data_IF_616663860008
#
_entry.id   IF_616663860008
#
_cell.length_a   1.000
_cell.length_b   1.000
_cell.length_c   1.000
_cell.angle_alpha   90.00
_cell.angle_beta   90.00
_cell.angle_gamma   90.00
#
_symmetry.space_group_name_H-M   'P 1'
#
loop_
_entity.id
_entity.type
_entity.pdbx_description
1 polymer ?
#
# COMPACT_ATOMS: atom_id res chain seq x y z
N UNK A 1 10.09 17.30 -6.83
CA UNK A 1 8.24 18.19 -6.80
C UNK A 1 8.40 19.62 -7.02
N UNK A 2 7.79 19.83 -8.08
CA UNK A 2 7.87 21.74 -8.42
C UNK A 2 6.87 22.36 -7.78
N UNK A 3 7.13 22.54 -6.68
CA UNK A 3 6.16 23.44 -5.91
C UNK A 3 5.57 24.66 -6.84
N UNK A 4 4.82 25.07 -6.78
CA UNK A 4 4.41 26.82 -7.48
C UNK A 4 4.90 27.50 -6.67
N UNK A 5 5.29 28.35 -7.27
CA UNK A 5 6.40 29.51 -6.67
C UNK A 5 5.70 30.28 -5.34
N UNK A 6 4.50 30.12 -5.14
CA UNK A 6 3.73 30.42 -3.67
C UNK A 6 3.78 29.89 -2.78
N UNK A 7 4.22 28.50 -3.00
CA UNK A 7 4.26 27.54 -2.14
C UNK A 7 5.85 26.65 -1.88
N UNK A 8 6.52 27.61 -2.65
CA UNK A 8 7.62 26.95 -2.12
C UNK A 8 7.98 26.93 -0.42
N UNK A 9 7.65 28.46 0.35
CA UNK A 9 8.15 28.57 0.98
C UNK A 9 7.94 27.77 2.07
N UNK A 10 6.67 26.89 2.09
CA UNK A 10 5.79 26.11 3.11
C UNK A 10 5.87 24.65 2.13
N UNK A 11 6.42 24.31 1.43
CA UNK A 11 6.92 23.30 0.88
C UNK A 11 7.37 21.86 1.95
N UNK A 12 8.31 22.31 2.87
CA UNK A 12 8.69 21.46 3.79
C UNK A 12 7.00 20.70 4.57
N UNK A 13 6.34 22.24 5.16
CA UNK A 13 5.28 21.55 6.09
C UNK A 13 4.22 21.09 5.35
N UNK A 14 4.07 21.25 4.09
CA UNK A 14 3.15 20.31 3.18
C UNK A 14 3.38 19.14 2.99
N UNK A 15 4.75 19.01 2.40
CA UNK A 15 5.34 17.00 2.49
C UNK A 15 4.98 16.40 3.82
N UNK A 16 5.50 17.32 4.73
CA UNK A 16 5.19 16.73 6.77
C UNK A 16 3.93 16.15 6.68
N UNK A 17 3.00 16.95 5.86
CA UNK A 17 1.52 16.82 6.04
C UNK A 17 0.85 15.59 5.36
N UNK A 18 1.20 15.63 3.82
CA UNK A 18 1.09 14.51 2.92
C UNK A 18 1.12 13.25 3.83
N UNK A 19 2.75 13.40 3.99
CA UNK A 19 3.39 12.19 4.87
C UNK A 19 2.91 11.06 5.87
N UNK A 20 2.38 12.13 6.51
CA UNK A 20 1.26 11.87 7.71
C UNK A 20 -0.01 11.73 7.38
N UNK A 21 -0.64 11.98 6.48
CA UNK A 21 -1.72 11.49 5.93
C UNK A 21 -1.73 9.93 5.19
N UNK A 22 -0.75 10.01 4.13
CA UNK A 22 -0.51 8.93 3.63
C UNK A 22 -0.04 8.06 4.49
N UNK A 23 0.63 7.86 5.19
CA UNK A 23 1.34 7.00 6.31
C UNK A 23 0.00 6.18 7.19
N UNK A 24 -1.09 7.15 7.79
CA UNK A 24 -1.76 7.04 8.63
C UNK A 24 -2.79 6.47 7.34
N UNK A 25 -3.36 6.42 6.40
CA UNK A 25 -4.51 6.11 5.75
C UNK A 25 -4.20 4.60 5.23
N UNK A 26 -3.18 4.41 4.87
CA UNK A 26 -2.40 3.12 4.56
C UNK A 26 -2.06 2.22 5.34
N UNK A 27 -1.82 2.90 7.14
CA UNK A 27 -1.70 1.84 7.92
C UNK A 27 -3.05 1.35 8.27
N UNK A 28 -4.41 2.44 8.45
CA UNK A 28 -5.59 1.39 8.49
C UNK A 28 -6.19 0.82 7.12
N UNK A 29 -5.83 0.97 6.02
CA UNK A 29 -6.06 -0.17 5.48
C UNK A 29 -5.50 -1.04 5.10
N UNK A 30 -4.33 -1.35 5.44
CA UNK A 30 -3.48 -2.75 5.98
C UNK A 30 -4.36 -3.72 6.20
N UNK A 31 -5.04 -3.72 7.41
CA UNK A 31 -5.81 -4.87 7.78
C UNK A 31 -6.76 -5.48 6.99
N UNK A 32 -7.80 -4.35 6.31
CA UNK A 32 -8.05 -5.29 5.04
C UNK A 32 -7.79 -6.12 3.59
N UNK A 33 -6.38 -4.94 3.81
CA UNK A 33 -5.52 -5.97 2.37
C UNK A 33 -5.14 -7.19 2.77
N UNK A 34 -4.38 -7.52 3.78
CA UNK A 34 -4.46 -8.76 4.48
C UNK A 34 -5.24 -9.61 4.33
N UNK A 35 -7.08 -9.73 5.00
CA UNK A 35 -7.49 -10.36 4.85
C UNK A 35 -8.56 -10.49 3.99
N UNK A 36 -8.52 -9.79 2.54
CA UNK A 36 -8.12 -10.26 1.38
C UNK A 36 -7.49 -10.84 0.30
N UNK A 37 -6.23 -10.97 1.12
CA UNK A 37 -4.81 -11.75 0.42
C UNK A 37 -5.62 -13.13 1.24
N UNK A 38 -5.83 -13.41 2.11
CA UNK A 38 -6.14 -14.66 2.93
C UNK A 38 -7.44 -15.25 2.49
N UNK A 39 -8.80 -14.23 2.36
CA UNK A 39 -9.72 -15.18 2.17
C UNK A 39 -9.20 -15.29 -0.05
N UNK A 40 -8.20 -14.59 -0.56
CA UNK A 40 -8.34 -15.00 -1.99
C UNK A 40 -7.37 -16.55 -1.84
N UNK A 41 -6.25 -16.11 -0.92
CA UNK A 41 -5.70 -17.96 -0.76
C UNK A 41 -6.62 -19.24 -0.54
N UNK A 42 -7.45 -19.22 0.31
CA UNK A 42 -8.86 -20.00 0.78
C UNK A 42 -9.10 -20.01 -0.64
N UNK A 43 -10.37 -19.31 -1.08
CA UNK A 43 -10.61 -19.33 -2.51
C UNK A 43 -9.85 -20.19 -3.21
N UNK A 44 -8.63 -20.02 -3.63
CA UNK A 44 -7.68 -20.60 -4.25
C UNK A 44 -7.44 -22.28 -4.46
N UNK A 45 -7.15 -22.37 -2.75
CA UNK A 45 -7.58 -23.88 -2.38
C UNK A 45 -8.67 -24.09 -2.62
N UNK A 46 -9.51 -23.96 -2.43
CA UNK A 46 -11.18 -24.98 -2.71
C UNK A 46 -11.54 -24.86 -3.72
N UNK A 47 -10.90 -23.98 -4.92
CA UNK A 47 -10.84 -24.18 -6.27
C UNK A 47 -10.26 -25.26 -6.92
N UNK A 48 -9.22 -25.55 -6.03
CA UNK A 48 -7.96 -26.60 -6.39
C UNK A 48 -8.78 -28.00 -6.03
N UNK A 49 -9.40 -27.48 -5.18
CA UNK A 49 -9.85 -29.28 -4.58
C UNK A 49 -11.29 -29.64 -5.57
N UNK A 50 -11.88 -28.43 -5.91
CA UNK A 50 -13.66 -28.44 -6.75
C UNK A 50 -12.88 -28.63 -8.09
N UNK A 51 -12.28 -28.98 -8.92
CA UNK A 51 -11.38 -29.51 -9.75
C UNK A 51 -12.27 -28.01 -11.39
N UNK A 52 -12.08 -27.15 -10.79
CA UNK A 52 -12.80 -25.93 -11.42
C UNK A 52 -11.93 -25.56 -12.49
N UNK A 53 -12.53 -26.33 -13.83
CA UNK A 53 -11.30 -26.07 -15.15
C UNK A 53 -11.83 -23.87 -15.30
N UNK A 54 -12.30 -23.63 -14.58
CA UNK A 54 -12.56 -22.29 -14.89
C UNK A 54 -10.92 -21.48 -13.77
N UNK A 55 -10.10 -22.24 -13.65
CA UNK A 55 -8.92 -21.18 -12.71
C UNK A 55 -7.81 -20.62 -13.96
N UNK A 56 -8.07 -19.80 -14.22
CA UNK A 56 -7.20 -19.30 -15.35
C UNK A 56 -5.77 -19.83 -15.10
N UNK A 57 -4.73 -20.14 -15.52
CA UNK A 57 -3.68 -20.47 -15.40
C UNK A 57 -2.71 -19.06 -14.90
N UNK A 58 -3.37 -18.70 -13.45
CA UNK A 58 -2.68 -17.61 -13.43
C UNK A 58 -1.16 -17.98 -13.39
N UNK A 59 -0.32 -16.96 -14.11
CA UNK A 59 1.22 -17.91 -14.25
C UNK A 59 1.49 -16.98 -12.88
N UNK A 60 2.17 -17.54 -11.78
CA UNK A 60 2.88 -16.56 -10.65
C UNK A 60 3.62 -15.50 -11.14
N UNK A 61 4.14 -16.15 -12.14
CA UNK A 61 5.23 -14.89 -12.58
C UNK A 61 4.68 -13.79 -13.34
N UNK A 62 3.37 -13.88 -14.53
CA UNK A 62 2.76 -12.72 -14.61
C UNK A 62 1.95 -11.70 -13.13
N UNK A 63 1.89 -12.97 -12.48
CA UNK A 63 1.18 -11.86 -10.73
C UNK A 63 2.54 -11.15 -10.43
N UNK A 64 3.82 -11.73 -10.27
CA UNK A 64 4.89 -11.07 -9.66
C UNK A 64 5.30 -9.95 -10.71
N UNK A 65 5.55 -10.19 -11.72
CA UNK A 65 5.59 -9.07 -13.10
C UNK A 65 5.02 -7.74 -12.86
N UNK A 66 3.48 -8.01 -12.85
CA UNK A 66 2.39 -7.18 -12.06
C UNK A 66 2.38 -6.44 -11.49
N UNK A 67 2.97 -7.23 -10.19
CA UNK A 67 3.61 -6.40 -9.05
C UNK A 67 4.16 -5.10 -9.00
N UNK A 68 5.40 -5.84 -9.24
CA UNK A 68 6.98 -5.41 -9.50
C UNK A 68 6.38 -3.84 -10.44
N UNK A 69 5.50 -4.28 -11.40
CA UNK A 69 5.38 -2.89 -12.43
C UNK A 69 4.63 -1.26 -11.82
N UNK A 70 3.64 -2.71 -10.96
CA UNK A 70 2.95 -1.51 -10.30
C UNK A 70 4.10 -0.74 -9.01
N UNK A 71 4.42 -1.30 -8.16
CA UNK A 71 4.80 -1.13 -7.05
C UNK A 71 6.46 0.04 -7.79
N UNK A 72 6.75 -0.63 -9.31
CA UNK A 72 8.12 0.76 -9.19
C UNK A 72 6.87 1.61 -10.07
N UNK A 73 5.87 1.88 -10.55
CA UNK A 73 5.26 3.43 -11.01
C UNK A 73 4.51 3.87 -10.28
N UNK A 74 4.30 3.04 -9.02
CA UNK A 74 3.57 4.22 -7.70
C UNK A 74 4.48 4.47 -6.84
N UNK A 75 5.56 3.58 -6.34
CA UNK A 75 6.54 4.47 -5.62
C UNK A 75 7.51 5.82 -5.65
N UNK A 76 7.51 5.93 -7.19
CA UNK A 76 7.83 7.29 -7.30
C UNK A 76 6.78 8.35 -6.50
N UNK A 77 5.37 7.88 -6.70
CA UNK A 77 4.41 8.75 -6.23
C UNK A 77 4.05 9.24 -4.38
N UNK A 78 5.09 7.65 -3.65
CA UNK A 78 5.12 8.09 -2.49
C UNK A 78 6.01 9.29 -2.12
N UNK A 79 5.81 10.27 -1.24
CA UNK A 79 6.36 11.34 -0.99
C UNK A 79 7.27 11.15 0.02
N UNK A 80 8.11 10.10 0.10
CA UNK A 80 9.30 9.16 0.87
C UNK A 80 10.52 10.08 0.60
N UNK A 81 11.32 11.09 1.15
CA UNK A 81 12.63 11.65 1.27
C UNK A 81 13.02 10.94 2.44
N UNK A 82 14.48 10.46 2.43
CA UNK A 82 15.21 9.72 3.32
C UNK A 82 14.81 9.86 4.56
N UNK A 83 14.59 11.43 5.02
CA UNK A 83 14.22 11.67 6.53
C UNK A 83 12.52 11.96 6.55
N UNK A 84 12.06 11.88 5.76
CA UNK A 84 10.18 11.69 5.80
C UNK A 84 10.08 9.76 5.89
N UNK A 85 10.82 8.99 5.27
CA UNK A 85 10.60 7.62 5.47
C UNK A 85 10.37 6.91 6.63
N UNK A 86 11.23 7.54 7.80
CA UNK A 86 11.14 7.32 9.38
C UNK A 86 9.62 7.59 10.10
N UNK A 87 9.68 8.65 9.68
CA UNK A 87 8.27 9.14 10.27
C UNK A 87 7.13 8.92 9.60
N UNK A 88 7.31 8.43 8.18
CA UNK A 88 6.22 7.84 7.70
C UNK A 88 5.80 6.21 8.60
N UNK A 89 6.96 5.63 8.60
CA UNK A 89 7.08 4.16 8.91
C UNK A 89 6.22 4.19 10.44
N UNK A 90 6.98 5.46 10.98
CA UNK A 90 6.50 5.55 12.54
C UNK A 90 4.54 5.59 12.94
N UNK A 91 3.95 7.15 11.96
CA UNK A 91 2.55 6.93 11.60
C UNK A 91 1.97 6.02 10.88
N UNK A 92 2.39 4.77 10.08
CA UNK A 92 1.99 3.77 9.86
C UNK A 92 1.87 3.32 10.73
N UNK A 93 2.68 2.68 11.31
CA UNK A 93 2.25 1.74 12.62
C UNK A 93 1.21 2.35 13.38
N UNK A 94 1.58 3.55 13.88
CA UNK A 94 0.09 4.17 14.55
C UNK A 94 -1.40 3.87 13.85
N UNK A 95 -1.34 3.99 12.89
CA UNK A 95 -2.56 3.94 11.60
C UNK A 95 -2.84 2.12 11.43
N UNK A 96 -1.91 1.65 11.91
CA UNK A 96 -2.20 0.08 11.64
C UNK A 96 -2.69 -0.27 12.97
N UNK A 97 -1.68 0.17 14.35
CA UNK A 97 -2.33 -0.07 15.48
C UNK A 97 -3.68 0.56 15.53
N UNK A 98 -4.42 1.42 14.88
CA UNK A 98 -5.90 1.73 15.27
C UNK A 98 -6.74 1.13 14.08
N UNK A 99 -6.12 1.19 12.90
CA UNK A 99 -6.79 -0.15 11.99
C UNK A 99 -7.43 -1.30 12.63
N UNK A 100 -6.39 -2.39 13.55
CA UNK A 100 -7.18 -3.26 14.03
C UNK A 100 -7.48 -2.77 15.51
N UNK A 101 -7.49 -1.85 15.88
CA UNK A 101 -8.17 -1.21 17.63
C UNK A 101 -9.45 -1.70 17.13
N UNK A 102 -10.08 -0.76 15.95
CA UNK A 102 -11.55 -0.10 16.23
C UNK A 102 -12.05 -0.89 14.98
N UNK A 103 -11.40 -1.74 13.93
CA UNK A 103 -12.04 -2.61 13.05
C UNK A 103 -12.52 -4.22 13.52
#
# INVERSE_FOLDING_TARGET
MIYPSYLEPYQNYITLALVFVDGLLFGMVAKKAIVAIVLLVVALLIASFIDLSFIPKVNFSNIITGLSNYTYNYTSSLHLSSINVTFFLIVFIIGLGIGIWKG
#
